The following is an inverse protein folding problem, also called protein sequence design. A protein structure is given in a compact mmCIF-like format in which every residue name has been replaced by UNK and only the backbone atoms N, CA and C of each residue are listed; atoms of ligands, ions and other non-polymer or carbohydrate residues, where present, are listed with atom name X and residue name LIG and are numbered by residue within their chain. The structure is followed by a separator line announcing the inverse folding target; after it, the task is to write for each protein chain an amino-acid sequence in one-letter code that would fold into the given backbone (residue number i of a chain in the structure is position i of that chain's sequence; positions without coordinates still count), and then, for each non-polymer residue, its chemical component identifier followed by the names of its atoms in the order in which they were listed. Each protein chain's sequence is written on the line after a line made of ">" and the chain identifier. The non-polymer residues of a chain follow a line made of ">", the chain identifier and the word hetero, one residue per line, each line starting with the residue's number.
data_IF_833346965339
#
_entry.id   IF_833346965339
#
_cell.length_a   1.000
_cell.length_b   1.000
_cell.length_c   1.000
_cell.angle_alpha   90.00
_cell.angle_beta   90.00
_cell.angle_gamma   90.00
#
_symmetry.space_group_name_H-M   'P 1'
#
loop_
_entity.id
_entity.type
_entity.pdbx_description
1 polymer ?
#
# COMPACT_ATOMS: atom_id res chain seq x y z
N UNK A 1 -60.93 26.88 7.39
CA UNK A 1 -59.85 27.11 6.17
C UNK A 1 -58.87 26.17 6.68
N UNK A 2 -58.76 25.61 6.06
CA UNK A 2 -57.58 24.15 6.46
C UNK A 2 -55.93 24.48 5.97
N UNK A 3 -54.65 24.98 6.27
CA UNK A 3 -53.63 25.58 6.18
C UNK A 3 -52.87 24.30 5.97
N UNK A 4 -52.63 23.95 4.80
CA UNK A 4 -51.86 22.28 4.41
C UNK A 4 -50.34 23.18 4.43
N UNK A 5 -49.62 23.04 5.78
CA UNK A 5 -47.84 22.96 5.55
C UNK A 5 -47.34 22.30 4.62
N UNK A 6 -46.54 22.43 3.71
CA UNK A 6 -46.07 21.65 2.61
C UNK A 6 -44.34 21.65 2.95
N UNK A 7 -44.15 20.67 3.66
CA UNK A 7 -42.95 20.82 3.78
C UNK A 7 -41.94 19.91 2.92
N UNK A 8 -41.20 20.99 1.77
CA UNK A 8 -40.53 20.48 0.79
C UNK A 8 -39.13 20.19 1.54
N UNK A 9 -39.37 18.24 1.77
CA UNK A 9 -37.50 17.94 1.88
C UNK A 9 -36.82 17.96 0.76
N UNK A 10 -35.90 19.23 0.66
CA UNK A 10 -34.97 19.18 0.13
C UNK A 10 -33.82 17.95 -0.15
N UNK A 11 -33.86 16.65 -0.66
CA UNK A 11 -32.91 15.78 -0.34
C UNK A 11 -32.03 16.51 -1.16
N UNK A 12 -31.01 17.18 -0.48
CA UNK A 12 -29.79 17.19 -1.44
C UNK A 12 -29.15 15.71 -1.67
N UNK A 13 -29.39 15.16 -2.17
CA UNK A 13 -28.63 14.18 -3.26
C UNK A 13 -27.14 14.38 -3.66
N UNK A 14 -26.53 14.66 -2.13
CA UNK A 14 -24.73 14.92 -2.46
C UNK A 14 -24.45 13.45 -3.08
N UNK A 15 -24.71 13.66 -4.35
CA UNK A 15 -23.78 12.79 -5.38
C UNK A 15 -22.16 11.89 -4.76
N UNK A 16 -22.25 11.13 -3.74
CA UNK A 16 -21.12 11.15 -3.43
C UNK A 16 -20.40 9.98 -4.13
N UNK A 17 -19.66 10.55 -5.30
CA UNK A 17 -19.10 10.46 -6.22
C UNK A 17 -17.47 9.37 -5.65
N UNK A 18 -18.21 7.81 -5.89
CA UNK A 18 -17.52 6.92 -5.43
C UNK A 18 -15.68 7.44 -5.66
N UNK A 19 -15.00 7.97 -4.82
CA UNK A 19 -13.17 8.18 -5.43
C UNK A 19 -12.92 7.04 -6.07
N UNK A 20 -12.51 7.59 -7.65
CA UNK A 20 -11.64 6.80 -8.26
C UNK A 20 -10.48 5.97 -7.70
N UNK A 21 -10.14 5.33 -7.06
CA UNK A 21 -8.71 4.68 -6.75
C UNK A 21 -7.93 4.13 -7.78
N UNK A 22 -8.52 4.12 -8.83
CA UNK A 22 -7.40 3.74 -10.15
C UNK A 22 -7.00 4.62 -10.79
N UNK A 23 -7.75 5.95 -10.70
CA UNK A 23 -7.05 6.50 -10.98
C UNK A 23 -6.50 7.86 -10.24
N UNK A 24 -6.56 7.43 -8.70
CA UNK A 24 -5.41 8.09 -7.63
C UNK A 24 -4.28 7.52 -8.04
N UNK A 25 -4.04 6.03 -8.29
CA UNK A 25 -2.83 5.89 -8.64
C UNK A 25 -2.21 5.64 -10.02
N UNK A 26 -3.05 6.21 -10.66
CA UNK A 26 -2.24 6.49 -11.99
C UNK A 26 -1.93 8.01 -12.07
N UNK A 27 -2.51 9.02 -11.04
CA UNK A 27 -1.51 10.36 -10.96
C UNK A 27 -0.64 10.06 -9.91
N UNK A 28 0.00 8.82 -9.02
CA UNK A 28 0.92 8.86 -8.10
C UNK A 28 1.57 8.29 -9.43
N UNK A 29 1.65 7.22 -10.03
CA UNK A 29 2.60 7.04 -11.57
C UNK A 29 3.64 8.58 -12.29
N UNK A 30 2.13 9.27 -12.71
CA UNK A 30 2.44 10.48 -13.25
C UNK A 30 3.52 11.24 -12.08
N UNK A 31 3.26 11.05 -10.94
CA UNK A 31 3.89 12.32 -9.88
C UNK A 31 5.19 11.51 -10.03
N UNK A 32 5.69 10.26 -10.33
CA UNK A 32 6.94 9.85 -10.47
C UNK A 32 7.92 9.77 -11.65
N UNK A 33 7.34 10.28 -12.67
CA UNK A 33 7.88 11.21 -13.97
C UNK A 33 8.22 12.37 -13.99
N UNK A 34 7.16 13.01 -13.12
CA UNK A 34 7.68 14.70 -12.90
C UNK A 34 8.46 14.65 -11.95
N UNK A 35 8.77 13.99 -10.78
CA UNK A 35 10.24 13.07 -10.19
C UNK A 35 11.44 13.34 -10.73
N UNK A 36 11.20 12.18 -11.28
CA UNK A 36 12.32 12.11 -13.08
C UNK A 36 12.70 13.18 -13.31
N UNK A 37 12.40 13.74 -13.67
CA UNK A 37 12.20 14.99 -14.92
C UNK A 37 12.80 16.34 -13.90
N UNK A 38 12.30 16.43 -12.20
CA UNK A 38 12.64 17.20 -11.53
C UNK A 38 11.99 18.36 -11.78
N UNK A 39 10.35 18.35 -12.44
CA UNK A 39 9.46 19.16 -12.48
C UNK A 39 8.18 18.54 -11.35
N UNK A 40 8.86 19.33 -10.08
CA UNK A 40 8.65 19.14 -8.69
C UNK A 40 7.12 19.98 -8.39
N UNK A 41 7.35 21.38 -9.19
CA UNK A 41 5.58 21.79 -8.93
C UNK A 41 4.32 21.42 -9.79
N UNK A 42 4.83 20.30 -11.12
CA UNK A 42 4.21 19.32 -11.46
C UNK A 42 3.25 18.74 -10.35
N UNK A 43 4.68 17.83 -10.16
CA UNK A 43 3.99 16.98 -8.90
C UNK A 43 3.75 17.78 -7.83
N UNK A 44 3.60 18.37 -7.09
CA UNK A 44 2.82 19.23 -6.00
C UNK A 44 1.23 19.06 -6.60
N UNK A 45 1.61 20.41 -7.85
CA UNK A 45 -0.18 19.99 -8.14
C UNK A 45 -1.06 19.06 -8.11
N UNK A 46 -0.10 17.80 -8.51
CA UNK A 46 -0.56 16.56 -8.38
C UNK A 46 -1.16 16.01 -6.97
N UNK A 47 -0.29 16.21 -6.52
CA UNK A 47 -0.22 16.28 -4.79
C UNK A 47 -1.70 16.62 -4.22
N UNK A 48 -1.65 17.96 -4.78
CA UNK A 48 -2.42 19.06 -4.05
C UNK A 48 -4.20 18.08 -4.47
N UNK A 49 -4.42 17.67 -5.78
CA UNK A 49 -5.49 17.26 -6.58
C UNK A 49 -5.48 16.10 -5.72
N UNK A 50 -4.70 14.64 -5.11
CA UNK A 50 -4.84 14.02 -4.70
C UNK A 50 -5.25 14.36 -3.11
N UNK A 51 -5.08 15.50 -2.79
CA UNK A 51 -5.15 15.76 -1.11
C UNK A 51 -6.83 15.95 -1.32
N UNK A 52 -7.02 17.03 -2.10
CA UNK A 52 -8.81 17.83 -2.19
C UNK A 52 -9.83 16.61 -2.58
N UNK A 53 -9.56 15.45 -3.53
CA UNK A 53 -10.24 14.57 -4.04
C UNK A 53 -10.25 13.57 -3.56
N UNK A 54 -9.16 13.38 -2.46
CA UNK A 54 -9.10 11.51 -2.07
C UNK A 54 -9.25 11.83 -0.04
N UNK A 55 -10.18 11.05 0.29
CA UNK A 55 -10.07 11.22 1.63
C UNK A 55 -9.29 10.18 2.20
N UNK A 56 -8.71 8.76 1.82
CA UNK A 56 -7.16 8.37 2.57
C UNK A 56 -6.61 8.46 1.03
N UNK A 57 -5.33 8.39 1.88
CA UNK A 57 -4.00 8.67 1.03
C UNK A 57 -3.03 8.06 1.30
N UNK A 58 -2.50 7.13 0.55
CA UNK A 58 -1.51 6.25 1.59
C UNK A 58 -0.41 6.57 2.23
N UNK A 59 0.31 6.11 3.42
CA UNK A 59 1.32 6.70 4.24
C UNK A 59 2.37 7.31 3.29
N UNK A 60 3.06 6.14 2.97
CA UNK A 60 3.81 6.42 1.78
C UNK A 60 3.93 8.12 0.63
N UNK A 61 2.64 7.47 0.16
CA UNK A 61 2.43 8.85 -0.51
C UNK A 61 2.67 10.41 -0.12
N UNK A 62 1.59 10.17 1.44
CA UNK A 62 1.88 11.14 1.89
C UNK A 62 3.67 11.45 2.83
N UNK A 63 3.95 10.64 2.46
CA UNK A 63 5.88 10.88 3.01
C UNK A 63 6.73 11.46 1.81
N UNK A 64 6.40 10.83 0.31
CA UNK A 64 7.00 10.72 -0.66
C UNK A 64 6.53 12.86 -0.95
N UNK A 65 4.93 12.44 -0.68
CA UNK A 65 4.51 14.15 -0.64
C UNK A 65 5.76 15.26 0.00
N UNK A 66 5.78 14.83 1.00
CA UNK A 66 6.69 15.42 2.28
C UNK A 66 8.17 15.75 1.52
N UNK A 67 8.71 14.97 1.06
CA UNK A 67 9.96 14.62 0.67
C UNK A 67 9.96 15.21 -0.52
N UNK A 68 8.97 15.96 -1.60
CA UNK A 68 8.73 16.59 -2.72
C UNK A 68 8.77 18.06 -2.20
N UNK A 69 7.67 18.37 -0.96
CA UNK A 69 8.11 19.73 -0.67
C UNK A 69 9.53 20.33 0.01
N UNK A 70 9.94 19.29 0.69
CA UNK A 70 11.05 19.40 1.46
C UNK A 70 12.42 19.35 0.75
N UNK A 71 12.72 19.16 -0.82
CA UNK A 71 13.36 19.24 -1.99
C UNK A 71 13.33 20.71 -2.65
N UNK A 72 12.00 21.19 -2.82
CA UNK A 72 11.15 22.14 -3.36
C UNK A 72 11.52 23.41 -3.14
N UNK A 73 11.83 23.33 -1.72
CA UNK A 73 11.92 24.24 0.06
C UNK A 73 10.79 24.98 0.00
N UNK A 74 9.28 24.46 -0.93
CA UNK A 74 8.16 24.54 -0.23
C UNK A 74 7.98 24.23 0.86
N UNK A 75 7.55 25.42 2.12
CA UNK A 75 7.42 25.40 3.54
C UNK A 75 6.09 25.59 3.94
N UNK A 76 5.01 25.89 3.22
CA UNK A 76 3.51 25.90 3.05
C UNK A 76 2.82 24.52 2.65
N UNK A 77 3.15 23.92 1.94
CA UNK A 77 2.66 22.77 1.56
C UNK A 77 4.05 21.13 2.53
N UNK A 78 4.98 21.79 2.76
CA UNK A 78 5.51 20.67 3.72
C UNK A 78 4.78 20.67 5.04
N UNK A 79 4.25 21.70 5.66
CA UNK A 79 3.46 21.91 6.36
C UNK A 79 1.96 20.82 6.47
N UNK A 80 1.54 21.28 5.60
CA UNK A 80 0.11 20.54 5.37
C UNK A 80 0.47 19.38 4.83
N UNK A 81 1.44 18.47 4.06
CA UNK A 81 1.93 17.38 4.17
C UNK A 81 2.47 16.47 4.99
N UNK A 82 3.18 17.09 6.09
CA UNK A 82 3.63 16.64 7.41
C UNK A 82 2.54 16.38 8.01
N UNK A 83 1.21 17.16 8.48
CA UNK A 83 0.33 17.17 9.50
C UNK A 83 -0.34 15.42 8.75
N UNK A 84 -0.84 15.82 7.03
CA UNK A 84 -1.10 14.58 6.54
C UNK A 84 -0.50 12.74 6.72
N UNK A 85 0.73 12.89 7.12
CA UNK A 85 2.17 12.08 7.01
C UNK A 85 1.36 11.73 8.51
N UNK A 86 1.45 12.89 9.43
CA UNK A 86 1.09 12.39 10.92
C UNK A 86 -0.12 11.67 11.10
N UNK A 87 -1.41 11.81 10.32
CA UNK A 87 -3.05 11.68 10.78
C UNK A 87 -3.31 10.39 9.74
N UNK A 88 -1.96 9.83 8.82
CA UNK A 88 -2.39 8.65 7.36
C UNK A 88 -0.89 7.61 8.94
N UNK A 89 -0.35 8.27 10.11
CA UNK A 89 0.36 7.28 10.83
C UNK A 89 1.97 7.27 10.63
N UNK A 90 2.22 7.57 9.72
CA UNK A 90 3.84 7.88 9.23
C UNK A 90 3.95 8.62 11.34
N UNK A 91 5.23 7.68 11.58
CA UNK A 91 5.42 8.07 13.00
C UNK A 91 7.18 9.33 12.83
N UNK A 92 7.02 10.11 13.69
CA UNK A 92 7.86 11.48 13.72
C UNK A 92 9.14 10.85 13.82
N UNK A 93 9.43 9.93 13.81
CA UNK A 93 11.02 9.35 14.06
C UNK A 93 11.51 9.15 12.72
N UNK A 94 10.60 8.61 11.93
CA UNK A 94 10.86 8.26 10.52
C UNK A 94 11.23 9.91 9.74
N UNK A 95 10.23 10.82 9.98
CA UNK A 95 10.52 12.04 9.65
C UNK A 95 11.67 12.55 9.93
N UNK A 96 12.39 12.45 11.16
CA UNK A 96 13.73 12.87 12.04
C UNK A 96 14.52 12.26 10.99
N UNK A 97 14.50 10.94 10.63
CA UNK A 97 15.54 9.70 10.30
C UNK A 97 15.73 9.93 8.80
N UNK A 98 14.90 10.74 7.83
CA UNK A 98 15.20 10.80 6.61
C UNK A 98 15.92 12.05 5.92
N UNK A 99 16.83 12.05 5.18
CA UNK A 99 17.89 13.38 4.96
C UNK A 99 17.10 14.16 4.18
N UNK A 100 16.15 13.94 3.33
CA UNK A 100 14.98 14.56 2.82
C UNK A 100 14.30 15.56 3.75
N UNK A 101 13.26 14.63 4.40
CA UNK A 101 11.96 15.19 5.31
C UNK A 101 12.61 15.86 6.65
N UNK A 102 13.68 15.45 7.08
CA UNK A 102 14.58 15.84 8.57
C UNK A 102 14.42 17.27 8.27
N UNK A 103 14.58 18.17 6.72
CA UNK A 103 14.96 19.32 6.74
C UNK A 103 13.27 20.19 7.02
N UNK A 104 12.37 19.23 7.55
CA UNK A 104 10.44 20.37 7.58
C UNK A 104 11.36 20.78 8.98
N UNK A 105 12.07 20.55 9.54
CA UNK A 105 12.35 20.66 11.07
C UNK A 105 12.69 22.26 11.04
N UNK A 106 12.95 23.00 9.64
CA UNK A 106 13.95 23.92 9.78
C UNK A 106 12.85 25.17 9.61
N UNK A 107 11.41 24.68 8.91
CA UNK A 107 10.49 25.99 8.53
C UNK A 107 9.83 25.99 9.75
N UNK A 108 9.81 27.93 9.63
CA UNK A 108 8.64 28.01 10.84
C UNK A 108 7.54 27.31 10.73
N UNK A 109 6.87 27.45 10.31
CA UNK A 109 5.46 27.19 9.64
C UNK A 109 4.76 25.59 10.08
N UNK A 110 5.98 25.10 10.78
CA UNK A 110 5.83 23.34 11.00
C UNK A 110 5.61 23.35 12.41
N UNK A 111 6.08 24.76 13.49
CA UNK A 111 5.74 24.18 14.80
C UNK A 111 4.79 23.82 15.14
N UNK A 112 3.57 24.38 14.61
CA UNK A 112 2.27 23.97 15.19
C UNK A 112 1.77 22.63 14.96
N UNK A 113 2.37 21.79 14.18
CA UNK A 113 2.23 20.87 13.99
C UNK A 113 2.76 19.82 14.57
N UNK A 114 3.85 20.23 14.98
CA UNK A 114 5.05 19.52 15.79
C UNK A 114 4.08 19.42 17.49
N UNK A 115 3.80 20.60 17.63
CA UNK A 115 3.26 20.82 18.91
C UNK A 115 1.78 19.81 18.96
N UNK A 116 1.06 19.39 17.85
CA UNK A 116 0.09 18.72 18.04
C UNK A 116 0.39 17.26 17.18
N UNK A 117 1.42 16.95 17.23
CA UNK A 117 1.91 15.73 16.71
C UNK A 117 1.03 14.78 17.38
N UNK A 118 1.00 14.40 18.84
CA UNK A 118 -0.05 13.56 20.12
C UNK A 118 -1.53 13.46 19.26
N UNK A 119 -1.90 14.59 18.90
CA UNK A 119 -3.34 14.89 18.60
C UNK A 119 -3.65 14.64 17.48
N UNK A 120 -2.32 14.15 16.05
CA UNK A 120 -2.71 14.21 14.79
C UNK A 120 -2.55 12.77 14.61
N UNK A 121 -2.15 11.78 15.98
CA UNK A 121 -1.88 10.63 16.24
C UNK A 121 -3.01 9.98 16.78
N UNK A 122 -3.71 10.72 18.00
CA UNK A 122 -5.13 9.83 17.89
C UNK A 122 -5.88 10.02 17.12
N UNK A 123 -5.82 11.25 16.15
CA UNK A 123 -6.77 10.66 14.70
C UNK A 123 -6.67 9.55 13.82
N UNK A 124 -5.10 9.49 13.99
CA UNK A 124 -4.75 8.02 12.93
C UNK A 124 -5.14 6.68 13.70
N UNK A 125 -5.02 6.67 14.98
CA UNK A 125 -5.47 5.65 15.39
C UNK A 125 -7.03 5.21 15.93
N UNK A 126 -7.41 6.36 15.90
CA UNK A 126 -9.42 6.27 15.73
C UNK A 126 -9.67 6.01 13.85
N UNK A 127 -9.29 6.32 13.20
CA UNK A 127 -9.35 6.19 11.98
C UNK A 127 -9.25 4.89 11.63
N UNK A 128 -8.27 3.99 12.26
CA UNK A 128 -8.20 2.77 12.16
C UNK A 128 -8.53 1.09 12.96
N UNK A 129 -9.28 0.02 12.63
CA UNK A 129 -9.81 -0.73 13.30
C UNK A 129 -8.85 -1.41 13.89
N UNK A 130 -8.03 -1.09 14.97
CA UNK A 130 -7.01 -1.82 16.49
C UNK A 130 -6.92 -3.04 16.08
N UNK A 131 -8.65 -3.70 16.59
CA UNK A 131 -8.93 -5.10 17.00
C UNK A 131 -8.44 -6.15 15.78
N UNK A 132 -8.81 -5.81 14.56
CA UNK A 132 -8.83 -6.37 13.24
C UNK A 132 -7.19 -6.25 13.16
N UNK A 133 -6.80 -5.14 13.28
CA UNK A 133 -5.15 -5.40 13.04
C UNK A 133 -4.73 -5.93 14.02
N UNK A 134 -4.98 -5.98 15.21
CA UNK A 134 -4.15 -6.89 15.89
C UNK A 134 -4.65 -8.69 15.53
N UNK A 135 -5.94 -8.76 15.11
CA UNK A 135 -6.06 -10.47 14.21
C UNK A 135 -5.32 -10.58 13.13
N UNK A 136 -5.08 -9.82 12.53
CA UNK A 136 -4.13 -9.70 10.92
C UNK A 136 -2.89 -9.97 11.47
N UNK A 137 -2.55 -9.59 12.57
CA UNK A 137 -0.85 -9.58 12.98
C UNK A 137 -0.78 -10.84 13.43
N UNK A 138 -1.76 -11.50 14.07
CA UNK A 138 -1.56 -12.80 15.12
C UNK A 138 -2.02 -13.89 14.26
N UNK A 139 -2.66 -13.93 13.14
CA UNK A 139 -2.67 -14.33 11.80
C UNK A 139 -1.90 -15.09 11.50
N UNK A 140 -0.94 -13.78 10.88
CA UNK A 140 0.61 -13.29 10.23
C UNK A 140 1.76 -13.84 11.01
N UNK A 141 2.15 -14.07 12.22
CA UNK A 141 2.72 -14.60 12.87
C UNK A 141 3.13 -15.82 12.85
N UNK A 142 1.20 -16.59 13.47
CA UNK A 142 1.20 -18.03 13.30
C UNK A 142 1.86 -18.33 11.65
N UNK A 143 1.19 -17.52 10.59
CA UNK A 143 2.00 -17.91 9.33
C UNK A 143 3.02 -18.04 9.28
N UNK A 144 3.92 -17.30 9.48
CA UNK A 144 5.69 -16.79 9.60
C UNK A 144 6.05 -18.55 10.67
N UNK A 145 5.35 -18.02 11.23
CA UNK A 145 6.05 -19.70 12.34
C UNK A 145 5.82 -20.89 11.51
N UNK A 146 4.80 -21.10 10.00
CA UNK A 146 4.87 -22.32 10.03
C UNK A 146 5.72 -22.18 8.31
N UNK A 147 5.91 -20.89 7.92
CA UNK A 147 6.95 -20.59 6.78
C UNK A 147 8.63 -20.72 7.27
N UNK A 148 8.68 -20.16 8.58
CA UNK A 148 10.19 -20.84 8.83
C UNK A 148 10.50 -22.05 9.42
N UNK A 149 9.57 -22.62 9.31
CA UNK A 149 10.25 -24.10 9.48
C UNK A 149 10.19 -24.65 7.93
N UNK A 150 9.46 -24.27 7.38
CA UNK A 150 9.33 -24.67 5.79
C UNK A 150 10.99 -24.33 5.07
N UNK A 151 11.13 -23.23 5.23
CA UNK A 151 12.26 -22.05 4.94
C UNK A 151 13.53 -22.96 5.61
N UNK A 152 13.27 -23.09 6.68
CA UNK A 152 14.70 -23.23 7.73
C UNK A 152 14.73 -24.39 8.54
N UNK A 153 13.77 -25.18 8.50
CA UNK A 153 13.80 -26.55 8.78
C UNK A 153 14.69 -27.69 8.90
N UNK A 154 14.75 -28.60 9.02
CA UNK A 154 15.95 -29.73 8.88
C UNK A 154 14.94 -30.11 7.59
N UNK A 155 16.20 -30.45 7.02
CA UNK A 155 15.96 -30.27 5.29
C UNK A 155 15.02 -31.71 5.02
N UNK A 156 15.39 -32.69 5.69
CA UNK A 156 14.45 -34.53 5.11
C UNK A 156 12.80 -33.99 5.68
N UNK A 157 12.23 -32.73 6.38
CA UNK A 157 10.65 -33.05 6.67
C UNK A 157 10.40 -31.44 6.75
N UNK A 158 11.35 -31.17 5.91
CA UNK A 158 10.85 -29.43 4.80
C UNK A 158 9.49 -29.83 3.70
N UNK A 159 9.64 -31.06 3.27
CA UNK A 159 8.23 -31.27 2.25
C UNK A 159 7.14 -32.38 2.55
N UNK A 160 7.57 -32.44 3.32
CA UNK A 160 7.36 -33.72 4.67
C UNK A 160 6.06 -33.00 5.25
N UNK A 161 6.28 -33.13 6.92
CA UNK A 161 6.06 -32.91 7.53
C UNK A 161 5.59 -31.04 7.58
N UNK A 162 7.09 -30.36 7.68
CA UNK A 162 6.60 -29.09 7.61
C UNK A 162 5.97 -28.31 6.81
N UNK A 163 5.79 -28.85 5.48
CA UNK A 163 5.29 -28.60 4.08
C UNK A 163 3.77 -28.93 4.28
N UNK A 164 3.22 -30.30 4.89
CA UNK A 164 2.03 -30.82 4.89
C UNK A 164 1.36 -29.65 5.72
N UNK A 165 2.14 -29.08 7.14
CA UNK A 165 1.31 -28.41 8.25
C UNK A 165 1.19 -26.90 7.58
N UNK A 166 2.36 -26.06 6.66
CA UNK A 166 1.70 -25.33 6.14
C UNK A 166 1.13 -25.02 5.59
N UNK A 167 0.75 -25.96 4.23
CA UNK A 167 -0.38 -25.91 3.58
C UNK A 167 -1.57 -26.49 4.16
N UNK A 168 -1.73 -26.86 5.21
CA UNK A 168 -3.33 -27.40 6.11
C UNK A 168 -3.54 -25.62 6.96
N UNK A 169 -2.04 -25.07 7.71
CA UNK A 169 -2.12 -23.31 8.52
C UNK A 169 -2.60 -22.74 6.85
N UNK A 170 -2.24 -22.42 5.66
CA UNK A 170 -2.49 -21.62 4.68
C UNK A 170 -3.97 -21.71 4.43
N UNK A 171 -4.41 -22.78 3.98
CA UNK A 171 -6.16 -22.84 4.21
C UNK A 171 -7.19 -22.58 4.93
N UNK A 172 -6.14 -22.68 6.55
CA UNK A 172 -7.53 -22.33 7.64
C UNK A 172 -7.16 -21.03 7.79
N UNK A 173 -6.15 -20.65 7.38
CA UNK A 173 -5.76 -18.47 7.46
C UNK A 173 -6.72 -18.44 6.54
N UNK A 174 -6.47 -18.03 5.19
CA UNK A 174 -7.00 -18.22 3.90
C UNK A 174 -8.78 -18.04 4.54
N UNK A 175 -8.99 -19.16 5.14
CA UNK A 175 -10.71 -19.13 5.36
C UNK A 175 -10.72 -18.14 6.43
N UNK A 176 -10.51 -18.00 7.16
CA UNK A 176 -10.33 -16.65 8.17
C UNK A 176 -10.35 -15.24 7.59
N UNK A 177 -9.13 -15.26 6.58
CA UNK A 177 -8.91 -13.64 6.17
C UNK A 177 -10.35 -14.10 4.99
N UNK A 178 -10.42 -14.38 4.04
CA UNK A 178 -11.93 -14.33 3.31
C UNK A 178 -13.12 -14.06 4.24
N UNK A 179 -13.60 -14.55 5.50
CA UNK A 179 -14.32 -14.03 6.34
C UNK A 179 -14.14 -12.58 6.73
N UNK A 180 -13.06 -12.34 7.16
CA UNK A 180 -12.59 -11.04 7.09
C UNK A 180 -13.17 -9.80 6.05
N UNK A 181 -12.41 -10.17 4.55
CA UNK A 181 -12.79 -9.75 3.72
C UNK A 181 -13.96 -9.54 3.44
N UNK A 182 -14.70 -10.64 3.08
CA UNK A 182 -16.43 -10.29 2.90
C UNK A 182 -17.13 -8.76 4.29
N UNK A 183 -16.62 -9.46 5.49
CA UNK A 183 -17.54 -8.53 6.34
C UNK A 183 -16.88 -6.91 6.36
N UNK A 184 -15.45 -6.68 5.98
CA UNK A 184 -14.75 -5.50 6.53
C UNK A 184 -14.13 -5.17 5.36
N UNK A 185 -14.61 -5.89 4.04
CA UNK A 185 -13.07 -5.29 2.92
C UNK A 185 -11.72 -5.94 3.49
N UNK A 186 -10.76 -5.50 2.32
CA UNK A 186 -9.82 -6.10 2.65
C UNK A 186 -8.52 -4.95 3.60
N UNK A 187 -8.04 -5.97 4.67
CA UNK A 187 -7.48 -5.54 5.59
C UNK A 187 -6.09 -5.03 5.03
N UNK A 188 -6.10 -4.25 4.50
CA UNK A 188 -5.17 -3.06 4.28
C UNK A 188 -4.69 -1.68 5.12
N UNK A 189 -4.13 -1.17 4.45
CA UNK A 189 -3.59 0.11 5.23
C UNK A 189 -5.05 0.98 5.30
N UNK A 190 -5.39 0.89 4.90
CA UNK A 190 -6.98 2.05 4.93
C UNK A 190 -7.77 1.75 5.83
N UNK A 191 -7.89 0.40 6.36
CA UNK A 191 -8.71 -0.39 7.37
C UNK A 191 -8.28 -0.77 8.58
N UNK A 192 -6.44 -0.73 8.43
CA UNK A 192 -5.87 -1.78 9.49
C UNK A 192 -5.00 -0.69 9.73
N UNK A 193 -4.25 0.38 9.12
CA UNK A 193 -3.03 1.35 9.02
C UNK A 193 -1.72 0.16 8.92
N UNK A 194 -0.91 1.43 9.22
CA UNK A 194 0.39 0.63 9.02
C UNK A 194 0.52 -0.53 10.50
N UNK A 195 1.67 -1.48 10.12
CA UNK A 195 2.40 -2.38 10.98
C UNK A 195 3.00 -1.89 12.11
N UNK A 196 2.55 -2.57 13.10
CA UNK A 196 2.97 -2.35 14.59
C UNK A 196 4.62 -1.85 14.51
N UNK A 197 5.80 -2.52 13.84
CA UNK A 197 7.01 -2.43 14.39
C UNK A 197 7.16 -0.95 13.29
N UNK A 198 6.89 -0.90 12.57
CA UNK A 198 7.56 0.53 12.08
C UNK A 198 6.51 1.76 13.19
N UNK A 199 6.19 1.36 14.38
CA UNK A 199 6.38 2.01 14.89
C UNK A 199 7.48 2.60 15.88
N UNK A 200 8.17 1.48 16.22
CA UNK A 200 9.34 1.14 17.06
C UNK A 200 10.43 1.58 16.40
N UNK A 201 11.15 2.92 16.51
CA UNK A 201 12.41 3.05 15.64
C UNK A 201 13.33 1.97 15.84
N UNK A 202 13.49 1.29 17.03
CA UNK A 202 14.61 0.24 17.42
C UNK A 202 13.92 -1.05 16.62
N UNK A 203 13.00 -1.18 16.18
CA UNK A 203 13.00 -2.45 15.80
C UNK A 203 13.33 -2.19 14.29
N UNK A 204 12.58 -1.10 13.92
CA UNK A 204 12.15 -0.76 11.92
C UNK A 204 13.75 0.01 11.70
N UNK A 205 14.90 0.91 12.57
CA UNK A 205 15.63 1.51 12.02
C UNK A 205 16.81 1.15 11.14
N UNK A 206 17.01 -0.72 11.47
CA UNK A 206 18.07 -1.06 10.51
C UNK A 206 17.42 -0.84 9.07
N UNK A 207 16.28 -1.77 8.77
CA UNK A 207 15.26 -1.72 7.84
C UNK A 207 15.02 -0.80 6.86
N UNK A 208 15.02 0.67 7.59
CA UNK A 208 14.73 1.68 7.47
C UNK A 208 16.19 2.83 6.57
N UNK A 209 17.34 2.33 7.18
CA UNK A 209 18.65 2.87 6.70
C UNK A 209 19.13 2.05 5.64
N UNK A 210 18.66 0.45 5.32
CA UNK A 210 18.93 -0.38 4.47
C UNK A 210 18.17 -0.40 3.34
N UNK A 211 16.73 -0.02 3.61
CA UNK A 211 15.67 -0.21 2.42
C UNK A 211 14.96 0.79 2.21
N UNK A 212 15.24 2.37 3.19
CA UNK A 212 14.28 3.37 3.10
C UNK A 212 12.58 3.24 3.60
N UNK A 213 12.11 4.40 3.51
CA UNK A 213 10.74 4.57 4.19
C UNK A 213 9.94 3.13 3.28
N UNK A 214 10.02 2.29 3.72
CA UNK A 214 8.69 1.04 3.33
C UNK A 214 7.57 1.25 4.17
N UNK A 215 6.80 2.21 3.93
CA UNK A 215 5.43 2.45 4.96
C UNK A 215 4.18 1.64 3.72
N UNK A 216 4.43 0.99 4.46
CA UNK A 216 3.44 -0.44 3.52
C UNK A 216 2.68 -1.60 4.72
N UNK A 217 1.53 -1.79 4.50
CA UNK A 217 0.59 -2.95 5.16
C UNK A 217 0.81 -4.06 4.23
N UNK A 218 1.45 -5.19 4.30
CA UNK A 218 1.50 -6.27 3.32
C UNK A 218 1.15 -7.83 4.27
N UNK A 219 0.80 -7.70 5.37
CA UNK A 219 0.63 -8.94 6.74
C UNK A 219 -0.74 -9.85 5.50
N UNK A 220 -1.78 -9.41 5.28
CA UNK A 220 -2.59 -9.99 4.14
C UNK A 220 -2.74 -10.65 3.26
N UNK A 221 -1.78 -9.54 2.77
CA UNK A 221 -1.17 -9.84 1.08
C UNK A 221 0.21 -11.08 1.08
N UNK A 222 0.95 -11.11 2.54
CA UNK A 222 1.89 -12.21 2.34
C UNK A 222 0.97 -13.27 2.25
N UNK A 223 0.13 -13.57 3.51
CA UNK A 223 -0.45 -14.74 3.82
C UNK A 223 -1.70 -15.13 2.19
N UNK A 224 -1.96 -14.39 1.28
CA UNK A 224 -2.32 -14.77 0.01
C UNK A 224 -1.78 -15.32 -0.83
N UNK A 225 -0.59 -15.07 -0.60
CA UNK A 225 0.73 -15.14 -1.64
C UNK A 225 1.30 -16.89 -1.20
N UNK A 226 1.07 -17.01 -0.15
CA UNK A 226 1.44 -18.39 0.85
C UNK A 226 0.21 -19.21 0.53
N UNK A 227 -1.07 -18.92 0.20
CA UNK A 227 -2.80 -19.45 -0.52
C UNK A 227 -2.05 -20.01 -1.44
N UNK A 228 -2.05 -18.93 -2.42
CA UNK A 228 -2.01 -19.13 -4.10
C UNK A 228 -0.61 -19.57 -4.81
N UNK A 229 0.20 -19.63 -4.09
CA UNK A 229 1.55 -20.83 -4.21
C UNK A 229 1.06 -22.35 -4.60
N UNK A 230 -0.10 -22.20 -4.75
CA UNK A 230 -0.50 -23.80 -4.77
C UNK A 230 -2.26 -23.68 -6.03
N UNK A 231 -2.26 -24.77 -6.51
CA UNK A 231 -3.36 -24.61 -7.52
C UNK A 231 -4.64 -24.20 -5.84
N UNK A 232 -5.13 -23.29 -6.50
CA UNK A 232 -6.05 -23.36 -5.65
C UNK A 232 -7.27 -22.51 -6.34
N UNK A 233 -8.71 -22.74 -6.05
CA UNK A 233 -9.87 -21.42 -7.11
C UNK A 233 -9.47 -20.07 -6.28
N UNK A 234 -9.86 -19.63 -7.40
CA UNK A 234 -10.03 -17.96 -7.57
C UNK A 234 -11.26 -17.09 -7.41
N UNK A 235 -12.06 -17.85 -6.31
CA UNK A 235 -13.44 -17.31 -6.12
C UNK A 235 -13.45 -16.05 -5.38
N UNK A 236 -12.22 -15.89 -4.63
CA UNK A 236 -12.35 -14.25 -3.84
C UNK A 236 -11.29 -12.99 -5.02
N UNK A 237 -11.18 -13.71 -6.20
CA UNK A 237 -10.64 -12.34 -7.25
C UNK A 237 -11.40 -10.92 -7.28
N UNK A 238 -12.50 -11.61 -7.85
CA UNK A 238 -13.78 -10.26 -8.02
C UNK A 238 -13.41 -9.54 -6.70
N UNK A 239 -14.07 -9.92 -5.32
CA UNK A 239 -13.67 -9.17 -4.46
C UNK A 239 -12.05 -8.49 -3.96
N UNK A 240 -11.34 -9.10 -4.39
CA UNK A 240 -9.44 -8.41 -4.42
C UNK A 240 -10.09 -7.18 -5.47
N UNK A 241 -10.19 -7.11 -6.67
CA UNK A 241 -10.62 -6.22 -7.78
C UNK A 241 -11.21 -4.97 -7.39
N UNK A 242 -12.57 -5.96 -6.38
CA UNK A 242 -13.49 -4.29 -6.12
C UNK A 242 -12.19 -3.32 -4.92
N UNK A 243 -12.17 -4.19 -3.85
CA UNK A 243 -10.71 -3.43 -3.33
C UNK A 243 -9.73 -2.74 -3.48
N UNK A 244 -9.33 -2.77 -4.64
CA UNK A 244 -9.00 -1.82 -5.47
C UNK A 244 -9.27 -0.57 -5.63
N UNK A 245 -10.54 -1.13 -6.57
CA UNK A 245 -11.48 0.43 -6.58
C UNK A 245 -11.59 1.15 -5.59
N UNK A 246 -11.87 0.20 -4.48
CA UNK A 246 -12.26 1.62 -3.63
C UNK A 246 -11.56 1.29 -2.63
N UNK A 247 -9.99 1.66 -3.03
CA UNK A 247 -8.53 1.78 -2.46
C UNK A 247 -7.90 1.22 -1.02
N UNK A 248 -8.68 0.09 -0.74
CA UNK A 248 -8.43 -0.98 0.16
C UNK A 248 -6.99 -1.80 -0.34
N UNK A 249 -7.14 -2.32 -1.11
CA UNK A 249 -5.77 -3.05 -1.65
C UNK A 249 -5.35 -2.27 -2.80
N UNK A 250 -3.88 -1.99 -2.75
CA UNK A 250 -2.99 -1.60 -3.78
C UNK A 250 -2.72 -2.49 -4.93
N UNK A 251 -3.11 -1.75 -6.16
CA UNK A 251 -2.99 -2.33 -7.32
C UNK A 251 -1.85 -3.63 -7.50
N UNK A 252 -0.46 -3.38 -6.63
CA UNK A 252 1.03 -4.26 -6.73
C UNK A 252 0.10 -5.37 -6.02
N UNK A 253 -0.18 -5.30 -4.80
CA UNK A 253 -0.65 -6.44 -3.99
C UNK A 253 -1.39 -7.26 -5.03
N UNK A 254 -2.75 -6.73 -5.52
CA UNK A 254 -3.84 -7.85 -6.59
C UNK A 254 -3.02 -7.92 -7.80
N UNK A 255 -1.99 -7.34 -8.49
CA UNK A 255 -1.24 -7.93 -9.80
C UNK A 255 -0.44 -9.25 -8.86
N UNK A 256 0.43 -8.94 -8.02
CA UNK A 256 1.11 -10.15 -7.63
C UNK A 256 0.45 -10.97 -6.87
N UNK A 257 -0.75 -11.21 -6.50
CA UNK A 257 -1.71 -12.25 -6.28
C UNK A 257 -2.04 -13.08 -7.72
N UNK A 258 -2.48 -11.86 -8.52
CA UNK A 258 -3.00 -12.79 -9.74
C UNK A 258 -1.70 -13.66 -10.62
N UNK A 259 -0.36 -13.02 -10.58
CA UNK A 259 1.18 -13.72 -11.00
C UNK A 259 0.80 -14.88 -10.55
N UNK A 260 0.95 -14.76 -8.94
CA UNK A 260 0.98 -16.02 -8.37
C UNK A 260 -0.14 -17.47 -8.63
N UNK A 261 -1.70 -17.04 -8.82
CA UNK A 261 -2.64 -17.59 -9.64
C UNK A 261 -2.60 -17.98 -10.50
N UNK A 262 -1.89 -17.35 -11.37
CA UNK A 262 -1.01 -17.88 -12.98
C UNK A 262 -0.31 -18.74 -13.10
N UNK A 263 0.59 -18.13 -12.32
CA UNK A 263 1.69 -19.36 -11.81
C UNK A 263 1.80 -21.23 -11.90
N UNK A 264 0.78 -20.83 -10.63
CA UNK A 264 -0.05 -22.05 -9.77
C UNK A 264 -0.82 -22.81 -9.66
N UNK A 265 -1.60 -21.54 -10.61
CA UNK A 265 -3.31 -22.50 -10.70
C UNK A 265 -3.38 -23.12 -11.61
N UNK A 266 -2.36 -23.83 -12.33
CA UNK A 266 -2.42 -25.01 -13.11
C UNK A 266 -3.65 -25.05 -14.20
N UNK A 267 -4.80 -26.24 -14.68
CA UNK A 267 -5.97 -25.96 -15.48
C UNK A 267 -7.07 -25.37 -14.09
N UNK A 268 -7.06 -24.93 -13.04
CA UNK A 268 -7.92 -24.49 -12.11
C UNK A 268 -8.04 -23.26 -12.56
N UNK A 269 -7.20 -22.11 -13.00
CA UNK A 269 -6.89 -20.63 -13.05
C UNK A 269 -7.01 -20.28 -14.48
N UNK A 270 -7.49 -21.13 -15.84
CA UNK A 270 -7.30 -21.07 -16.83
C UNK A 270 -7.37 -19.45 -17.84
N UNK A 271 -8.02 -18.61 -16.89
CA UNK A 271 -8.76 -17.48 -17.15
C UNK A 271 -8.20 -16.24 -16.86
N UNK A 272 -7.03 -16.70 -15.93
CA UNK A 272 -6.25 -15.43 -14.54
C UNK A 272 -5.35 -15.37 -15.71
N UNK A 273 -4.72 -14.10 -16.10
CA UNK A 273 -3.71 -13.59 -16.61
C UNK A 273 -2.87 -13.11 -15.69
N UNK A 274 -1.27 -13.25 -16.33
CA UNK A 274 -0.18 -12.13 -15.70
C UNK A 274 -0.02 -10.66 -15.52
N UNK A 275 -0.07 -9.99 -14.51
CA UNK A 275 0.60 -8.58 -14.64
C UNK A 275 1.60 -8.12 -14.48
N UNK A 276 2.91 -9.09 -14.51
CA UNK A 276 4.35 -8.80 -14.67
C UNK A 276 4.69 -8.38 -13.63
N UNK A 277 4.04 -8.44 -12.04
CA UNK A 277 4.30 -7.38 -10.76
C UNK A 277 5.65 -8.55 -10.00
N UNK A 278 5.28 -9.69 -10.01
CA UNK A 278 6.06 -10.95 -9.19
C UNK A 278 6.34 -11.77 -10.13
N UNK A 279 5.78 -12.66 -11.31
CA UNK A 279 6.07 -13.62 -11.95
C UNK A 279 5.39 -12.93 -13.42
N UNK A 280 6.91 -13.34 -14.11
CA UNK A 280 6.42 -12.58 -15.85
C UNK A 280 5.75 -13.71 -16.03
N UNK A 281 5.13 -13.28 -17.12
CA UNK A 281 4.08 -14.14 -18.49
C UNK A 281 5.89 -15.15 -19.01
N UNK A 282 5.62 -16.01 -19.14
CA UNK A 282 6.37 -16.92 -19.98
C UNK A 282 5.56 -16.59 -21.43
N UNK A 283 4.74 -16.14 -22.11
CA UNK A 283 4.48 -15.60 -23.35
C UNK A 283 5.28 -13.92 -23.17
N UNK A 284 6.16 -13.19 -24.33
CA UNK A 284 6.52 -12.37 -24.46
C UNK A 284 5.72 -11.75 -25.41
N UNK A 285 4.69 -12.11 -26.24
CA UNK A 285 4.46 -11.40 -26.82
C UNK A 285 3.03 -10.81 -26.76
N UNK A 286 2.74 -10.87 -25.27
CA UNK A 286 1.13 -10.65 -24.75
C UNK A 286 1.92 -8.60 -24.21
N UNK A 287 3.21 -8.16 -24.20
CA UNK A 287 3.52 -7.30 -23.62
C UNK A 287 2.31 -6.20 -23.41
N UNK A 288 1.81 -5.70 -24.77
CA UNK A 288 0.93 -4.33 -25.02
C UNK A 288 -0.70 -5.10 -24.33
N UNK A 289 -0.81 -6.29 -24.01
CA UNK A 289 -1.69 -6.42 -23.14
C UNK A 289 -1.62 -6.54 -21.70
N UNK A 290 -0.55 -7.35 -21.20
CA UNK A 290 -0.16 -6.86 -19.78
C UNK A 290 -0.10 -5.56 -19.56
N UNK A 291 0.47 -4.40 -20.45
CA UNK A 291 0.48 -2.94 -20.12
C UNK A 291 -1.42 -2.31 -20.06
N UNK A 292 -2.20 -3.18 -20.92
CA UNK A 292 -3.80 -2.74 -21.01
C UNK A 292 -3.96 -3.31 -19.56
N UNK A 293 -3.60 -4.64 -19.17
CA UNK A 293 -4.31 -5.04 -17.85
C UNK A 293 -3.87 -4.02 -16.72
N UNK A 294 -2.18 -4.29 -16.69
CA UNK A 294 -1.42 -3.30 -15.70
C UNK A 294 -2.33 -1.39 -15.35
N UNK A 295 -2.33 -0.84 -16.54
CA UNK A 295 -2.90 0.46 -16.23
C UNK A 295 -4.14 -0.05 -15.93
N UNK A 296 -5.46 -0.99 -16.50
CA UNK A 296 -7.08 -0.88 -15.57
C UNK A 296 -6.77 -1.14 -14.59
N UNK A 297 -6.10 -1.44 -13.68
CA UNK A 297 -6.21 -1.70 -12.17
C UNK A 297 -5.10 0.05 -11.89
N UNK A 298 -4.50 0.30 -12.24
CA UNK A 298 -3.41 1.85 -12.26
C UNK A 298 -2.04 1.23 -11.54
N UNK A 299 -1.94 0.32 -12.23
CA UNK A 299 -0.22 -0.29 -11.97
C UNK A 299 0.24 0.60 -13.50
N UNK A 300 1.76 0.88 -13.01
CA UNK A 300 3.01 1.53 -14.00
C UNK A 300 2.67 0.54 -15.38
N UNK A 301 3.05 1.19 -16.45
CA UNK A 301 3.71 0.29 -17.37
C UNK A 301 4.97 -0.62 -16.53
N UNK A 302 4.87 -1.69 -17.47
CA UNK A 302 6.13 -2.89 -17.48
C UNK A 302 7.25 -2.12 -17.24
N UNK A 303 8.08 -0.89 -18.06
CA UNK A 303 9.09 -0.57 -18.16
C UNK A 303 9.37 0.80 -17.03
N UNK A 304 7.90 1.28 -16.66
CA UNK A 304 7.94 2.23 -15.60
C UNK A 304 8.52 1.61 -14.68
N UNK A 305 7.69 0.11 -14.18
CA UNK A 305 8.36 -0.33 -12.64
C UNK A 305 9.49 -1.35 -12.75
N UNK A 306 9.87 -1.39 -14.22
CA UNK A 306 11.20 -1.87 -14.44
C UNK A 306 12.64 -0.87 -14.01
N UNK A 307 11.94 0.56 -14.41
CA UNK A 307 13.21 1.27 -14.27
C UNK A 307 13.15 1.70 -12.79
N UNK A 308 11.97 2.26 -12.44
CA UNK A 308 11.35 2.44 -11.07
C UNK A 308 12.55 1.50 -9.85
N UNK A 309 12.29 0.09 -9.75
CA UNK A 309 12.91 -0.44 -9.35
C UNK A 309 13.91 -1.15 -9.73
N UNK A 310 15.18 -0.51 -10.87
CA UNK A 310 16.02 -0.66 -11.10
C UNK A 310 16.75 0.40 -10.48
N UNK A 311 16.52 2.00 -10.49
CA UNK A 311 16.46 3.12 -9.84
C UNK A 311 16.50 3.03 -8.31
N UNK A 312 15.67 2.28 -7.17
CA UNK A 312 15.70 1.72 -5.73
C UNK A 312 16.91 0.89 -5.75
N UNK A 313 17.21 -0.36 -6.58
CA UNK A 313 18.00 -1.25 -6.30
C UNK A 313 19.38 -0.72 -6.34
N UNK A 314 19.95 0.11 -7.17
CA UNK A 314 21.17 1.40 -7.08
C UNK A 314 21.08 2.10 -5.89
N UNK A 315 19.79 2.80 -5.60
CA UNK A 315 19.85 3.48 -4.54
C UNK A 315 20.06 2.62 -3.22
N UNK A 316 19.80 1.48 -2.77
CA UNK A 316 20.52 0.53 -1.73
C UNK A 316 21.50 0.04 -2.10
N UNK A 317 22.61 -0.09 -3.24
CA UNK A 317 23.75 -0.27 -3.55
C UNK A 317 24.74 0.87 -2.85
N UNK A 318 24.33 1.61 -3.40
CA UNK A 318 24.81 2.92 -3.22
C UNK A 318 24.44 3.63 -1.60
N UNK A 319 23.97 3.19 -1.20
CA UNK A 319 23.17 3.78 0.45
C UNK A 319 22.16 5.21 0.31
N UNK A 320 21.70 5.49 -0.92
CA UNK A 320 20.88 7.32 -0.93
C UNK A 320 19.53 6.68 -0.77
N UNK A 321 19.29 5.97 -0.69
CA UNK A 321 17.60 5.39 -0.74
C UNK A 321 17.13 6.36 0.40
N UNK A 322 17.86 6.56 1.92
CA UNK A 322 17.04 7.49 2.85
C UNK A 322 17.55 8.85 2.37
N UNK A 323 18.11 9.60 1.17
CA UNK A 323 18.26 10.87 0.46
C UNK A 323 17.89 11.12 -0.83
N UNK A 324 16.74 10.44 -1.04
CA UNK A 324 15.91 10.21 -2.41
C UNK A 324 14.28 10.30 -2.40
N UNK A 325 13.89 11.08 -3.86
CA UNK A 325 12.32 10.57 -3.54
C UNK A 325 11.91 9.17 -3.55
N UNK A 326 11.32 8.67 -2.96
CA UNK A 326 10.55 7.40 -2.91
C UNK A 326 10.09 7.64 -5.07
N UNK A 327 10.11 6.38 -5.05
CA UNK A 327 9.42 5.65 -6.54
C UNK A 327 8.36 4.78 -5.99
N UNK A 328 7.57 4.72 -6.92
CA UNK A 328 6.40 3.40 -6.77
C UNK A 328 6.58 1.99 -7.92
#
# INVERSE_FOLDING_TARGET
>A
MKHRLIIFSIFLASNVFAQDYIEYHRIINRIDEDVIKNEYYLAIERLDSLYENFDFIYSRHCFKALQICCVSQDSLNADKWLKKSFIQGVPIWMVRSNDLTKNVFKYSTIKTTIEQYDSLRSIYNNSINLELRNKIDSLFEIDQKYTRKVNDGFILLRHTYHGLRWLRNNKKQFKILNEIIEKYGYPGEKLIGLPKCIQDSAQYIKQFNYRGPLLRETNAYIMLIHYFSNPRKTDINNKLLENVKLGNLPPYQYGALNDFIAKWGKKKNKDINYYNVWHRDPDKSNEAEIDRRRNSIGLNSYEQQKRNNSTWDERIKNKTVNSEIILE
#
